data_IF_112371631503
#
_entry.id   IF_112371631503
#
_cell.length_a   1.000
_cell.length_b   1.000
_cell.length_c   1.000
_cell.angle_alpha   90.00
_cell.angle_beta   90.00
_cell.angle_gamma   90.00
#
_symmetry.space_group_name_H-M   'P 1'
#
loop_
_entity.id
_entity.type
_entity.pdbx_description
1 polymer ?
#
# COMPACT_ATOMS: atom_id res chain seq x y z
N UNK A 1 31.71 2.99 0.25
CA UNK A 1 30.91 2.44 1.28
C UNK A 1 31.36 0.75 1.26
N UNK A 2 32.21 0.21 2.59
CA UNK A 2 32.70 -1.51 2.04
C UNK A 2 30.79 -1.85 3.06
N UNK A 3 30.50 -2.71 2.22
CA UNK A 3 29.38 -3.48 3.22
C UNK A 3 30.11 -5.31 3.39
N UNK A 4 30.57 -5.41 5.00
CA UNK A 4 31.03 -6.57 5.04
C UNK A 4 29.98 -8.00 5.07
N UNK A 5 29.87 -9.26 4.76
CA UNK A 5 29.20 -10.20 4.74
C UNK A 5 29.21 -10.76 6.27
N UNK A 6 28.64 -11.75 6.33
CA UNK A 6 28.84 -12.59 7.83
C UNK A 6 28.97 -14.53 7.14
N UNK A 7 29.39 -15.00 7.62
CA UNK A 7 29.88 -16.68 7.74
C UNK A 7 29.15 -16.83 6.84
N UNK A 8 27.64 -16.99 6.58
CA UNK A 8 26.56 -17.43 6.23
C UNK A 8 26.24 -16.67 4.84
N UNK A 9 26.81 -15.55 4.82
CA UNK A 9 26.33 -14.44 3.46
C UNK A 9 27.60 -13.70 2.63
N UNK A 10 28.40 -14.47 2.49
CA UNK A 10 29.77 -13.62 1.77
C UNK A 10 29.11 -12.85 0.57
N UNK A 11 29.63 -11.41 1.19
CA UNK A 11 29.23 -10.33 -0.04
C UNK A 11 29.45 -10.72 -1.39
N UNK A 12 30.55 -11.21 -1.65
CA UNK A 12 31.22 -11.44 -2.86
C UNK A 12 30.68 -12.68 -3.89
N UNK A 13 29.62 -12.97 -3.25
CA UNK A 13 28.65 -14.17 -3.82
C UNK A 13 27.53 -13.28 -4.08
N UNK A 14 27.26 -11.95 -4.20
CA UNK A 14 25.71 -11.08 -4.11
C UNK A 14 26.47 -10.01 -4.21
N UNK A 15 26.99 -9.80 -5.60
CA UNK A 15 27.47 -8.44 -5.84
C UNK A 15 26.09 -7.28 -6.41
N UNK A 16 26.17 -6.06 -6.06
CA UNK A 16 25.47 -5.27 -5.91
C UNK A 16 26.19 -3.99 -6.72
N UNK A 17 25.35 -3.01 -7.39
CA UNK A 17 25.77 -1.64 -7.39
C UNK A 17 25.06 -0.70 -6.73
N UNK A 18 26.23 0.54 -5.98
CA UNK A 18 25.40 1.21 -5.63
C UNK A 18 25.67 2.49 -6.19
N UNK A 19 24.57 3.47 -6.08
CA UNK A 19 24.42 4.53 -6.66
C UNK A 19 24.28 5.93 -5.81
N UNK A 20 24.94 7.07 -5.94
CA UNK A 20 24.70 8.19 -5.08
C UNK A 20 24.27 9.24 -5.83
N UNK A 21 22.84 9.46 -5.65
CA UNK A 21 21.74 10.51 -5.87
C UNK A 21 21.77 11.74 -5.36
N UNK A 22 22.00 12.66 -5.81
CA UNK A 22 22.42 14.10 -5.49
C UNK A 22 21.21 15.29 -6.45
N UNK A 23 20.75 15.79 -5.53
CA UNK A 23 19.72 16.71 -6.48
C UNK A 23 20.57 18.26 -6.29
N UNK A 24 20.36 18.93 -7.03
CA UNK A 24 21.53 20.32 -7.09
C UNK A 24 19.97 20.72 -7.76
N UNK A 25 19.82 22.47 -7.45
CA UNK A 25 19.10 23.56 -8.05
C UNK A 25 19.97 24.12 -9.05
N UNK A 26 19.25 25.01 -9.80
CA UNK A 26 20.08 25.45 -11.49
C UNK A 26 21.24 26.46 -11.18
N UNK A 27 21.54 26.68 -9.67
CA UNK A 27 22.53 27.39 -9.15
C UNK A 27 23.62 26.42 -8.51
N UNK A 28 23.56 25.56 -8.84
CA UNK A 28 24.42 23.90 -7.96
C UNK A 28 24.48 23.79 -6.78
N UNK A 29 23.40 24.43 -6.05
CA UNK A 29 23.30 24.04 -4.52
C UNK A 29 22.54 23.24 -4.28
N UNK A 30 23.26 22.22 -3.14
CA UNK A 30 22.76 20.85 -3.01
C UNK A 30 21.03 21.15 -2.03
N UNK A 31 20.01 20.51 -2.90
CA UNK A 31 18.76 20.77 -2.13
C UNK A 31 18.54 19.83 -1.13
N UNK A 32 18.61 18.47 -0.97
CA UNK A 32 18.76 17.39 -0.27
C UNK A 32 20.19 16.69 0.04
N UNK A 33 20.05 15.98 1.51
CA UNK A 33 21.33 15.37 1.65
C UNK A 33 21.58 14.21 0.69
N UNK A 34 22.45 13.85 0.01
CA UNK A 34 22.80 12.92 -0.97
C UNK A 34 22.45 11.40 -0.75
N UNK A 35 21.18 10.89 -1.22
CA UNK A 35 20.53 9.50 -0.97
C UNK A 35 21.69 8.51 -1.72
N UNK A 36 21.47 7.26 -1.05
CA UNK A 36 22.28 6.15 -1.71
C UNK A 36 21.22 5.47 -1.92
N UNK A 37 21.49 4.32 -2.89
CA UNK A 37 20.37 3.35 -3.71
C UNK A 37 21.16 2.30 -3.88
N UNK A 38 21.15 1.10 -3.51
CA UNK A 38 21.31 -0.19 -3.57
C UNK A 38 20.76 -0.90 -4.69
N UNK A 39 21.29 -1.01 -5.64
CA UNK A 39 20.59 -2.12 -7.09
C UNK A 39 21.30 -3.42 -6.79
N UNK A 40 20.44 -4.33 -6.62
CA UNK A 40 20.83 -5.51 -6.90
C UNK A 40 20.08 -6.29 -7.75
N UNK A 41 20.42 -7.68 -8.23
CA UNK A 41 20.03 -8.39 -9.70
C UNK A 41 20.93 -9.14 -10.68
N UNK A 42 20.75 -9.85 -11.25
CA UNK A 42 21.52 -10.81 -12.12
C UNK A 42 22.06 -9.58 -13.45
N UNK A 43 20.39 -8.93 -13.78
CA UNK A 43 20.88 -8.10 -15.09
C UNK A 43 21.05 -6.78 -14.74
N UNK A 44 21.57 -6.28 -13.55
CA UNK A 44 21.90 -5.02 -12.92
C UNK A 44 22.67 -4.29 -13.52
N UNK A 45 23.66 -5.00 -14.60
CA UNK A 45 24.86 -4.20 -15.35
C UNK A 45 23.75 -3.66 -16.84
N UNK A 46 22.81 -4.31 -17.04
CA UNK A 46 21.62 -3.76 -18.38
C UNK A 46 20.97 -2.62 -18.25
N UNK A 47 20.79 -2.51 -17.00
CA UNK A 47 20.45 -0.63 -16.59
C UNK A 47 21.04 0.21 -16.35
N UNK A 48 20.39 1.65 -17.08
CA UNK A 48 21.07 2.76 -16.74
C UNK A 48 20.83 3.38 -15.58
N UNK A 49 22.00 3.78 -14.98
CA UNK A 49 21.63 4.64 -13.94
C UNK A 49 20.50 5.84 -13.45
N UNK A 50 19.31 5.63 -14.84
CA UNK A 50 18.90 6.53 -14.73
C UNK A 50 17.10 5.95 -14.35
N UNK A 51 17.10 4.57 -15.29
CA UNK A 51 16.52 3.56 -14.71
C UNK A 51 16.21 2.73 -12.87
N UNK A 52 17.22 3.47 -12.77
CA UNK A 52 17.55 2.70 -11.15
C UNK A 52 16.65 4.37 -10.42
N UNK A 53 17.35 5.64 -10.59
CA UNK A 53 16.46 6.50 -9.85
C UNK A 53 15.30 6.34 -10.36
N UNK A 54 14.73 6.54 -11.95
CA UNK A 54 13.08 6.33 -11.92
C UNK A 54 12.41 5.66 -11.70
N UNK A 55 13.24 3.97 -10.83
CA UNK A 55 12.26 3.03 -10.73
C UNK A 55 12.34 3.18 -8.64
N UNK A 56 13.24 3.72 -8.53
CA UNK A 56 13.23 4.42 -6.96
C UNK A 56 12.22 6.00 -6.65
N UNK A 57 11.84 6.42 -8.31
CA UNK A 57 11.22 7.39 -7.75
C UNK A 57 9.16 6.86 -7.72
N UNK A 58 9.67 5.86 -8.57
CA UNK A 58 7.90 5.01 -8.70
C UNK A 58 7.95 4.40 -7.31
N UNK A 59 8.53 4.42 -6.58
CA UNK A 59 8.18 3.43 -4.86
C UNK A 59 7.08 4.40 -4.67
N UNK A 60 7.21 5.81 -4.54
CA UNK A 60 6.31 6.92 -3.79
C UNK A 60 5.15 6.63 -4.35
N UNK A 61 4.57 6.16 -5.67
CA UNK A 61 3.30 5.92 -5.92
C UNK A 61 2.59 4.78 -5.60
N UNK A 62 3.09 3.99 -4.70
CA UNK A 62 2.53 2.80 -3.54
C UNK A 62 1.93 3.54 -2.19
N UNK A 63 2.45 4.58 -2.01
CA UNK A 63 2.54 5.17 -0.85
C UNK A 63 1.12 6.00 -1.01
N UNK A 64 0.97 6.58 -2.15
CA UNK A 64 -0.26 7.01 -2.48
C UNK A 64 -1.67 6.30 -2.71
N UNK A 65 -1.27 4.88 -3.73
CA UNK A 65 -2.52 3.67 -3.60
C UNK A 65 -2.97 3.33 -2.25
N UNK A 66 -1.95 3.18 -1.01
CA UNK A 66 -2.14 2.66 -0.29
C UNK A 66 -2.56 3.72 0.60
N UNK A 67 -2.94 5.29 0.61
CA UNK A 67 -3.26 6.13 0.95
C UNK A 67 -4.89 6.03 0.62
N UNK A 68 -4.96 5.92 -0.81
CA UNK A 68 -6.20 5.90 -1.65
C UNK A 68 -7.54 5.08 -0.80
N UNK A 69 -6.53 3.53 -1.40
CA UNK A 69 -7.27 2.44 -0.64
C UNK A 69 -7.57 2.23 1.10
N UNK A 70 -7.08 2.95 1.92
CA UNK A 70 -7.47 3.16 3.12
C UNK A 70 -7.97 4.08 3.58
N UNK A 71 -8.42 5.27 3.13
CA UNK A 71 -9.57 6.34 3.27
C UNK A 71 -10.86 6.49 2.05
N UNK A 72 -10.38 5.50 0.65
CA UNK A 72 -11.81 5.63 -0.21
C UNK A 72 -12.18 4.30 -0.47
N UNK A 73 -11.62 3.11 -0.01
CA UNK A 73 -11.73 1.69 -0.39
C UNK A 73 -12.14 1.43 1.02
N UNK A 74 -12.00 1.90 1.80
CA UNK A 74 -12.26 1.94 3.61
C UNK A 74 -11.76 0.41 3.76
N UNK A 75 -10.38 0.32 2.97
CA UNK A 75 -9.24 -0.94 3.55
C UNK A 75 -9.11 -1.51 4.91
N UNK A 76 -9.21 -0.44 5.69
CA UNK A 76 -9.04 -1.03 6.98
C UNK A 76 -10.93 -0.76 8.05
N UNK A 77 -11.45 -0.43 7.18
CA UNK A 77 -13.11 0.07 8.13
C UNK A 77 -13.40 -1.60 8.40
N UNK A 78 -13.43 -2.49 7.76
CA UNK A 78 -13.24 -4.36 8.11
C UNK A 78 -13.03 -4.56 9.11
N UNK A 79 -13.52 -4.36 10.19
CA UNK A 79 -12.85 -5.15 11.80
C UNK A 79 -13.59 -6.39 12.25
N UNK A 80 -13.22 -7.47 11.36
CA UNK A 80 -13.75 -8.63 11.38
C UNK A 80 -12.73 -9.54 12.40
N UNK A 81 -13.23 -10.37 13.57
CA UNK A 81 -12.13 -10.43 13.82
C UNK A 81 -11.88 -11.93 13.27
N UNK A 82 -12.15 -12.61 12.29
CA UNK A 82 -11.70 -14.03 11.25
C UNK A 82 -10.72 -13.17 10.63
N UNK A 83 -9.20 -13.75 10.50
CA UNK A 83 -8.09 -13.40 9.94
C UNK A 83 -8.53 -13.84 8.63
N UNK A 84 -8.74 -14.87 7.72
CA UNK A 84 -9.27 -15.29 6.86
C UNK A 84 -10.53 -14.21 6.07
N UNK A 85 -11.37 -13.35 6.41
CA UNK A 85 -12.04 -12.44 5.92
C UNK A 85 -11.31 -11.45 5.57
N UNK A 86 -10.65 -10.67 6.84
CA UNK A 86 -9.73 -9.42 6.81
C UNK A 86 -8.69 -9.93 5.47
N UNK A 87 -7.67 -10.98 5.17
CA UNK A 87 -7.08 -11.48 4.20
C UNK A 87 -7.79 -11.06 2.88
N UNK A 88 -8.99 -11.27 2.88
CA UNK A 88 -10.27 -11.43 1.59
C UNK A 88 -10.95 -9.86 1.47
N UNK A 89 -11.14 -9.42 2.75
CA UNK A 89 -10.98 -7.79 2.43
C UNK A 89 -9.83 -7.01 1.75
N UNK A 90 -8.97 -7.21 2.11
CA UNK A 90 -7.94 -6.59 1.63
C UNK A 90 -7.25 -6.69 -0.16
N UNK A 91 -7.94 -8.16 -0.27
CA UNK A 91 -7.66 -8.79 -1.76
C UNK A 91 -8.93 -7.70 -2.75
N UNK A 92 -10.09 -7.74 -1.95
CA UNK A 92 -11.19 -7.22 -2.67
C UNK A 92 -10.88 -5.44 -2.74
N UNK A 93 -10.33 -5.08 -1.92
CA UNK A 93 -10.11 -3.59 -1.86
C UNK A 93 -9.22 -3.55 -3.07
N UNK A 94 -8.20 -4.38 -3.31
CA UNK A 94 -7.54 -4.34 -4.54
C UNK A 94 -7.70 -4.12 -5.09
N UNK A 95 -8.72 -5.58 -5.92
CA UNK A 95 -9.15 -5.60 -7.22
C UNK A 95 -10.12 -4.77 -7.54
N UNK A 96 -10.69 -4.00 -6.52
CA UNK A 96 -11.30 -2.76 -7.04
C UNK A 96 -10.90 -1.42 -7.04
N UNK A 97 -9.59 -1.45 -6.81
CA UNK A 97 -8.48 -0.85 -7.07
C UNK A 97 -8.26 -0.81 -8.63
N UNK A 98 -7.72 -2.08 -8.90
CA UNK A 98 -7.21 -2.29 -10.52
C UNK A 98 -8.68 -2.02 -11.49
N UNK A 99 -9.68 -2.23 -10.58
CA UNK A 99 -11.15 -1.77 -11.81
C UNK A 99 -11.15 -0.09 -11.83
N UNK A 100 -10.59 0.43 -11.04
CA UNK A 100 -10.73 1.69 -11.61
C UNK A 100 -9.64 1.98 -12.45
N UNK A 101 -8.64 1.83 -11.88
CA UNK A 101 -7.61 2.19 -13.11
C UNK A 101 -7.46 1.79 -14.06
N UNK A 102 -8.36 0.33 -14.44
CA UNK A 102 -9.00 -0.11 -15.82
C UNK A 102 -9.90 0.57 -16.50
N UNK A 103 -10.98 1.84 -15.40
CA UNK A 103 -12.08 2.17 -16.22
C UNK A 103 -11.44 3.60 -16.08
N UNK A 104 -10.17 4.28 -15.65
CA UNK A 104 -9.60 5.90 -15.81
C UNK A 104 -9.62 6.35 -17.49
N UNK A 105 -9.56 5.20 -18.73
CA UNK A 105 -10.12 6.06 -19.65
C UNK A 105 -11.38 6.33 -20.31
N UNK A 106 -12.18 6.14 -19.76
CA UNK A 106 -13.96 5.66 -20.16
C UNK A 106 -14.63 6.82 -18.68
N UNK A 107 -13.44 7.37 -17.82
CA UNK A 107 -14.28 8.65 -16.93
C UNK A 107 -14.60 9.82 -17.50
N UNK A 108 -15.56 10.28 -17.08
CA UNK A 108 -15.68 11.60 -17.59
C UNK A 108 -15.46 12.93 -16.35
N UNK A 109 -14.90 14.13 -16.40
CA UNK A 109 -14.62 14.88 -15.53
C UNK A 109 -16.24 15.37 -15.11
N UNK A 110 -16.95 14.93 -14.01
CA UNK A 110 -17.90 15.50 -13.93
C UNK A 110 -17.69 17.10 -12.46
N UNK A 111 -18.01 18.01 -12.85
CA UNK A 111 -17.80 19.01 -12.03
C UNK A 111 -18.66 18.86 -10.91
N UNK A 112 -17.96 18.91 -9.24
CA UNK A 112 -19.18 19.11 -8.59
C UNK A 112 -20.30 20.27 -8.53
N UNK A 113 -20.95 20.15 -8.06
CA UNK A 113 -22.16 20.58 -7.94
C UNK A 113 -22.34 22.96 -7.27
N UNK A 114 -20.91 22.59 -6.87
CA UNK A 114 -20.52 24.21 -6.61
C UNK A 114 -19.04 24.01 -7.18
N UNK A 115 -18.50 23.86 -8.17
CA UNK A 115 -17.03 23.62 -8.51
C UNK A 115 -17.86 24.16 -10.36
N UNK A 116 -18.87 24.69 -10.71
CA UNK A 116 -19.05 25.37 -11.77
C UNK A 116 -18.69 26.07 -12.69
N UNK A 117 -17.97 27.00 -12.01
CA UNK A 117 -16.94 28.08 -12.41
C UNK A 117 -15.49 27.52 -12.39
N UNK A 118 -15.01 25.91 -12.18
CA UNK A 118 -13.59 25.56 -12.21
C UNK A 118 -14.04 24.62 -13.44
N UNK A 119 -14.13 24.65 -14.51
CA UNK A 119 -14.20 23.94 -15.84
C UNK A 119 -13.27 24.04 -16.75
N UNK A 120 -11.96 23.83 -15.93
CA UNK A 120 -11.04 23.71 -17.08
C UNK A 120 -10.83 22.28 -17.13
N UNK A 121 -10.67 21.87 -18.16
CA UNK A 121 -10.40 20.42 -18.73
C UNK A 121 -8.65 20.35 -18.31
N UNK A 122 -8.55 19.43 -17.23
CA UNK A 122 -7.43 19.39 -17.03
C UNK A 122 -6.74 18.24 -18.16
N UNK A 123 -5.87 18.62 -18.96
CA UNK A 123 -4.96 17.06 -19.90
C UNK A 123 -4.11 16.67 -18.51
N UNK A 124 -4.54 16.73 -17.35
CA UNK A 124 -3.66 15.54 -16.44
C UNK A 124 -3.93 13.86 -16.53
N UNK A 125 -3.31 13.29 -16.05
CA UNK A 125 -4.23 12.20 -15.37
C UNK A 125 -4.70 12.20 -14.35
N UNK A 126 -5.79 11.47 -14.60
CA UNK A 126 -6.76 11.25 -14.15
C UNK A 126 -6.76 10.63 -12.81
N UNK A 127 -6.69 11.61 -11.60
CA UNK A 127 -6.26 10.81 -9.83
C UNK A 127 -7.46 9.58 -9.90
N UNK A 128 -7.57 8.67 -8.96
CA UNK A 128 -8.34 7.36 -8.93
C UNK A 128 -9.83 7.90 -8.20
N UNK A 129 -9.20 9.45 -7.30
CA UNK A 129 -10.61 9.99 -6.76
C UNK A 129 -11.06 10.31 -8.00
N UNK A 130 -11.18 10.62 -8.73
CA UNK A 130 -12.01 11.25 -10.02
C UNK A 130 -12.51 10.05 -10.26
N UNK A 131 -11.73 9.19 -11.00
CA UNK A 131 -12.39 7.57 -11.19
C UNK A 131 -13.43 7.40 -10.52
N UNK A 132 -13.14 6.94 -9.55
CA UNK A 132 -13.98 6.46 -8.19
C UNK A 132 -15.34 7.42 -8.35
N UNK A 133 -15.29 8.71 -8.42
CA UNK A 133 -16.27 9.72 -8.98
C UNK A 133 -17.24 9.20 -10.14
N UNK A 134 -17.09 9.08 -11.18
CA UNK A 134 -17.74 8.94 -12.52
C UNK A 134 -18.08 7.38 -12.29
N UNK A 135 -17.40 6.52 -11.56
CA UNK A 135 -17.25 5.12 -12.59
C UNK A 135 -18.77 4.75 -12.08
N UNK A 136 -19.56 5.19 -11.13
CA UNK A 136 -21.42 4.71 -10.83
C UNK A 136 -21.93 5.34 -12.35
N UNK A 137 -21.21 6.10 -13.36
CA UNK A 137 -21.91 5.85 -14.71
C UNK A 137 -21.31 4.94 -15.36
N UNK A 138 -20.54 4.65 -15.76
CA UNK A 138 -19.99 3.63 -16.17
C UNK A 138 -20.71 1.92 -15.66
N UNK A 139 -20.30 2.16 -14.38
CA UNK A 139 -21.32 0.70 -13.70
C UNK A 139 -22.57 0.86 -14.09
N UNK A 140 -23.77 1.60 -15.00
CA UNK A 140 -24.83 1.66 -15.23
C UNK A 140 -24.66 1.42 -16.46
N UNK A 141 -23.83 1.69 -17.54
CA UNK A 141 -23.83 1.05 -18.95
C UNK A 141 -23.59 -0.33 -18.65
N UNK A 142 -22.51 -1.03 -17.89
CA UNK A 142 -22.11 -2.08 -17.58
C UNK A 142 -23.69 -2.86 -17.12
N UNK A 143 -24.50 -3.08 -17.76
CA UNK A 143 -25.63 -3.83 -17.16
C UNK A 143 -25.83 -4.86 -15.92
N UNK A 144 -26.29 -4.78 -14.88
CA UNK A 144 -26.29 -5.53 -14.12
C UNK A 144 -26.31 -7.08 -14.03
N UNK A 145 -25.60 -8.19 -13.92
CA UNK A 145 -25.63 -9.67 -14.17
C UNK A 145 -26.90 -9.65 -12.68
N UNK A 146 -26.79 -9.03 -11.58
CA UNK A 146 -27.42 -9.46 -10.51
C UNK A 146 -29.13 -9.36 -10.69
N UNK A 147 -30.16 -10.52 -9.92
CA UNK A 147 -31.35 -10.28 -10.43
C UNK A 147 -31.90 -9.55 -9.18
N UNK A 148 -33.38 -9.53 -9.76
CA UNK A 148 -34.48 -8.69 -8.74
C UNK A 148 -33.67 -8.94 -7.43
N UNK A 149 -34.01 -7.83 -6.54
CA UNK A 149 -33.22 -7.90 -4.87
C UNK A 149 -34.38 -8.78 -4.47
N UNK A 150 -34.02 -9.51 -4.11
CA UNK A 150 -35.14 -10.84 -2.96
C UNK A 150 -35.84 -9.71 -1.98
N UNK A 151 -36.97 -9.59 -1.93
CA UNK A 151 -37.47 -9.22 -0.48
C UNK A 151 -36.96 -10.05 1.02
N UNK A 152 -36.23 -9.13 1.95
CA UNK A 152 -35.34 -9.41 2.36
C UNK A 152 -36.48 -10.53 3.68
N UNK A 153 -37.64 -9.64 3.99
CA UNK A 153 -38.83 -10.15 4.80
C UNK A 153 -38.60 -9.70 5.77
N UNK A 154 -39.48 -9.74 7.39
CA UNK A 154 -39.07 -9.67 8.81
C UNK A 154 -38.53 -10.78 8.96
N UNK A 155 -37.45 -10.66 9.72
CA UNK A 155 -36.81 -11.49 10.70
C UNK A 155 -37.72 -11.99 11.19
N UNK A 156 -37.73 -13.14 12.01
CA UNK A 156 -38.26 -13.09 13.39
C UNK A 156 -37.70 -12.60 14.41
N UNK A 157 -36.69 -12.28 14.46
CA UNK A 157 -36.15 -11.41 15.38
C UNK A 157 -35.53 -12.42 16.23
N UNK A 158 -34.68 -11.90 17.44
CA UNK A 158 -34.00 -13.08 18.52
C UNK A 158 -35.08 -13.87 18.91
N UNK A 159 -34.74 -15.10 18.90
CA UNK A 159 -36.01 -15.77 19.92
C UNK A 159 -35.34 -15.66 21.02
N UNK A 160 -36.59 -15.92 21.82
CA UNK A 160 -36.26 -15.57 23.33
C UNK A 160 -35.35 -16.96 24.00
N UNK A 161 -34.24 -16.79 25.05
CA UNK A 161 -33.35 -17.86 25.33
C UNK A 161 -32.26 -17.55 24.42
N UNK A 162 -32.42 -17.45 23.15
CA UNK A 162 -30.81 -17.55 22.51
C UNK A 162 -29.90 -16.35 22.93
N UNK A 163 -28.88 -17.35 24.05
CA UNK A 163 -27.71 -16.49 24.14
C UNK A 163 -26.09 -16.29 23.20
N UNK A 164 -25.71 -15.19 23.03
CA UNK A 164 -24.99 -15.28 22.14
C UNK A 164 -23.58 -15.17 23.17
N UNK A 165 -22.39 -16.44 22.52
CA UNK A 165 -21.66 -16.60 23.08
C UNK A 165 -20.74 -15.33 23.34
N UNK A 166 -20.20 -14.86 24.36
CA UNK A 166 -19.27 -13.68 24.92
C UNK A 166 -17.80 -14.27 24.19
N UNK A 167 -17.36 -13.09 23.22
CA UNK A 167 -16.14 -13.86 22.42
C UNK A 167 -15.38 -14.22 23.18
N UNK A 168 -13.92 -15.17 23.46
CA UNK A 168 -12.97 -15.85 23.89
C UNK A 168 -11.76 -14.41 24.18
N UNK A 169 -11.77 -14.01 24.87
CA UNK A 169 -10.78 -12.97 25.44
C UNK A 169 -9.50 -13.87 25.43
N UNK A 170 -8.20 -13.09 23.94
CA UNK A 170 -7.24 -13.94 24.43
C UNK A 170 -6.40 -13.03 25.07
N UNK A 171 -5.13 -13.16 25.72
CA UNK A 171 -4.20 -12.73 26.43
C UNK A 171 -3.43 -11.27 25.87
N UNK A 172 -3.51 -10.30 26.20
CA UNK A 172 -2.92 -8.91 25.11
C UNK A 172 -1.00 -9.47 25.52
N UNK A 173 -0.32 -9.92 24.54
CA UNK A 173 1.18 -10.33 24.16
C UNK A 173 1.71 -8.60 23.87
N UNK A 174 2.37 -8.62 25.60
CA UNK A 174 3.10 -7.33 25.73
C UNK A 174 4.22 -7.43 25.29
N UNK A 175 4.88 -6.70 24.09
CA UNK A 175 6.58 -7.60 24.01
C UNK A 175 6.91 -6.83 25.02
N UNK A 176 7.99 -7.92 25.21
CA UNK A 176 8.56 -7.64 26.82
C UNK A 176 10.43 -6.64 26.56
N UNK A 177 10.02 -5.77 27.47
CA UNK A 177 11.74 -5.09 27.46
C UNK A 177 13.01 -6.41 27.10
N UNK A 178 13.81 -5.96 26.24
CA UNK A 178 15.01 -6.41 25.99
C UNK A 178 15.92 -7.04 27.49
N UNK A 179 16.07 -7.84 27.78
CA UNK A 179 16.82 -8.45 28.89
C UNK A 179 18.65 -8.17 28.01
N UNK A 180 19.31 -7.57 28.87
CA UNK A 180 20.30 -6.71 28.55
C UNK A 180 21.24 -8.15 28.62
N UNK A 181 21.86 -8.83 27.87
CA UNK A 181 22.75 -9.66 28.57
C UNK A 181 24.13 -9.60 29.53
N UNK A 182 24.06 -9.70 30.39
CA UNK A 182 25.46 -9.29 31.57
C UNK A 182 26.17 -10.19 30.78
N UNK A 183 27.37 -9.37 30.85
CA UNK A 183 28.75 -9.98 30.35
C UNK A 183 29.37 -10.89 31.18
N UNK A 184 29.56 -12.27 30.97
CA UNK A 184 30.04 -13.02 32.16
C UNK A 184 31.69 -12.22 32.25
N UNK A 185 31.74 -11.76 33.44
CA UNK A 185 33.56 -11.43 33.53
C UNK A 185 34.39 -13.21 33.59
N UNK A 186 34.94 -13.11 32.68
CA UNK A 186 35.66 -14.14 32.70
C UNK A 186 36.53 -14.35 34.01
N UNK A 187 36.82 -14.80 34.84
CA UNK A 187 37.91 -15.19 36.08
C UNK A 187 39.37 -15.68 35.54
N UNK A 188 39.68 -15.01 35.00
CA UNK A 188 41.36 -15.91 34.82
C UNK A 188 41.65 -16.53 36.37
N UNK A 189 41.94 -17.57 36.35
CA UNK A 189 42.51 -18.64 37.25
C UNK A 189 43.79 -18.92 36.65
N UNK A 190 44.32 -18.57 37.46
CA UNK A 190 46.14 -18.58 37.81
C UNK A 190 46.97 -19.59 36.33
#
# INVERSE_FOLDING_TARGET
>A
MLMRGTKDYPMHQHPFTLLQVRVTDETGQQLWRPMWLIAIGQRRDELTLLDYYQAHRQRFYLEHMLRFSKQRLLMRSFQTPDVEHEENWAGLTQLAYIQLWAARELVEILPRPWKKYHHKKTNHSLTPSLVQRDFYRIMRTISTPAGSPFPRGFSSGRIQGNSIQKRKLHPVVKQGKKIKKSQSSTQNAA
#
